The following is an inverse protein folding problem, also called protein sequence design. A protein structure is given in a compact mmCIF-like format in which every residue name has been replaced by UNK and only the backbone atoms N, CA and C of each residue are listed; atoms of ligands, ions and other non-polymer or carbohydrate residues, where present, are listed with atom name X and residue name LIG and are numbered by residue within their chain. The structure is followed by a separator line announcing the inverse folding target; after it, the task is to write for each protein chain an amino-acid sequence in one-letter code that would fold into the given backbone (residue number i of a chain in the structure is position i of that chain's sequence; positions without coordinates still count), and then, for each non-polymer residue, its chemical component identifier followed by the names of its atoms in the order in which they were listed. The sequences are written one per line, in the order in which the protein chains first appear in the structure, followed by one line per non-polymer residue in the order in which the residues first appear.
data_IF_904945448145
#
_entry.id   IF_904945448145
#
_cell.length_a   1.000
_cell.length_b   1.000
_cell.length_c   1.000
_cell.angle_alpha   90.00
_cell.angle_beta   90.00
_cell.angle_gamma   90.00
#
_symmetry.space_group_name_H-M   'P 1'
#
loop_
_entity.id
_entity.type
_entity.pdbx_description
1 polymer ?
#
# COMPACT_ATOMS: atom_id res chain seq x y z
N UNK A 1 15.28 -15.14 -41.77
CA UNK A 1 15.28 -15.63 -40.76
C UNK A 1 14.13 -16.68 -40.28
N UNK A 2 14.21 -17.76 -40.47
CA UNK A 2 12.71 -18.54 -40.52
C UNK A 2 12.76 -18.68 -39.25
N UNK A 3 11.94 -17.79 -37.99
CA UNK A 3 11.55 -18.46 -36.76
C UNK A 3 11.04 -19.64 -36.69
N UNK A 4 11.19 -20.95 -36.45
CA UNK A 4 10.27 -22.12 -36.30
C UNK A 4 9.19 -22.02 -35.35
N UNK A 5 7.77 -21.75 -36.66
CA UNK A 5 6.63 -21.92 -35.60
C UNK A 5 6.49 -22.70 -34.81
N UNK A 6 6.53 -22.68 -33.52
CA UNK A 6 6.27 -23.76 -32.65
C UNK A 6 4.68 -23.03 -32.85
N UNK A 7 3.97 -24.58 -32.85
CA UNK A 7 2.69 -24.22 -32.71
C UNK A 7 1.58 -23.71 -31.55
N UNK A 8 0.82 -24.08 -31.59
CA UNK A 8 0.14 -22.73 -30.20
C UNK A 8 -0.29 -24.11 -29.24
N UNK A 9 -0.30 -25.52 -29.85
CA UNK A 9 -0.43 -26.14 -28.45
C UNK A 9 0.70 -26.68 -27.56
N UNK A 10 2.11 -26.70 -28.28
CA UNK A 10 3.36 -26.44 -27.51
C UNK A 10 3.78 -25.50 -26.95
N UNK A 11 3.42 -24.84 -26.65
CA UNK A 11 3.37 -22.66 -25.84
C UNK A 11 2.92 -23.27 -24.23
N UNK A 12 1.61 -23.80 -24.05
CA UNK A 12 1.16 -24.78 -23.09
C UNK A 12 1.78 -25.27 -22.66
N UNK A 13 2.15 -26.49 -23.63
CA UNK A 13 3.02 -27.71 -22.66
C UNK A 13 4.42 -27.09 -21.91
N UNK A 14 4.96 -26.81 -22.71
CA UNK A 14 6.13 -25.89 -22.20
C UNK A 14 6.22 -25.24 -20.68
N UNK A 15 4.66 -24.24 -21.03
CA UNK A 15 4.80 -23.52 -19.61
C UNK A 15 4.23 -24.80 -18.12
N UNK A 16 4.04 -26.04 -19.12
CA UNK A 16 3.32 -27.02 -17.58
C UNK A 16 4.71 -27.72 -16.87
N UNK A 17 5.85 -27.73 -18.16
CA UNK A 17 7.26 -28.16 -17.77
C UNK A 17 7.79 -26.96 -16.79
N UNK A 18 7.62 -25.97 -16.30
CA UNK A 18 8.08 -24.96 -15.53
C UNK A 18 6.80 -25.09 -14.17
N UNK A 19 8.27 -25.40 -13.17
CA UNK A 19 7.80 -25.84 -12.03
C UNK A 19 7.34 -24.90 -11.20
N UNK A 20 5.59 -24.82 -10.43
CA UNK A 20 5.02 -23.82 -9.98
C UNK A 20 5.40 -22.83 -9.26
N UNK A 21 6.71 -22.94 -8.31
CA UNK A 21 7.41 -21.83 -7.60
C UNK A 21 8.33 -21.42 -8.39
N UNK A 22 8.66 -21.41 -9.82
CA UNK A 22 9.82 -21.15 -10.46
C UNK A 22 9.46 -19.87 -10.66
N UNK A 23 9.32 -18.70 -9.85
CA UNK A 23 8.37 -17.14 -10.50
C UNK A 23 9.51 -16.48 -11.42
N UNK A 24 10.55 -16.20 -11.56
CA UNK A 24 11.72 -16.12 -12.57
C UNK A 24 11.74 -16.62 -13.58
N UNK A 25 11.67 -18.45 -13.96
CA UNK A 25 10.78 -18.71 -15.22
C UNK A 25 9.66 -19.02 -15.69
N UNK A 26 8.50 -18.37 -14.73
CA UNK A 26 7.17 -17.99 -15.07
C UNK A 26 7.00 -16.76 -16.00
N UNK A 27 7.73 -15.43 -15.21
CA UNK A 27 7.84 -14.56 -15.74
C UNK A 27 8.32 -13.99 -17.05
N UNK A 28 9.85 -14.74 -17.04
CA UNK A 28 10.37 -14.66 -18.24
C UNK A 28 10.07 -15.31 -19.77
N UNK A 29 8.62 -16.19 -19.06
CA UNK A 29 8.14 -17.74 -20.53
C UNK A 29 7.20 -16.53 -20.68
N UNK A 30 6.49 -15.87 -19.95
CA UNK A 30 5.02 -14.85 -20.33
C UNK A 30 5.51 -14.05 -20.87
N UNK A 31 6.55 -13.20 -20.48
CA UNK A 31 6.92 -12.03 -21.00
C UNK A 31 7.55 -12.13 -22.37
N UNK A 32 8.16 -13.53 -22.89
CA UNK A 32 8.88 -13.99 -24.32
C UNK A 32 8.23 -14.15 -24.87
N UNK A 33 7.24 -15.04 -24.57
CA UNK A 33 5.92 -15.57 -25.52
C UNK A 33 4.36 -14.53 -25.34
N UNK A 34 4.05 -13.93 -24.61
CA UNK A 34 3.13 -12.39 -24.81
C UNK A 34 1.97 -13.03 -25.65
N UNK A 35 2.24 -12.03 -26.95
CA UNK A 35 1.54 -12.32 -27.73
C UNK A 35 1.47 -13.71 -28.30
N UNK A 36 2.09 -15.01 -28.50
CA UNK A 36 1.30 -16.03 -28.37
C UNK A 36 0.40 -16.64 -27.58
N UNK A 37 0.73 -16.51 -26.10
CA UNK A 37 -0.20 -16.96 -25.51
C UNK A 37 -1.84 -16.10 -25.28
N UNK A 38 -1.55 -14.94 -25.63
CA UNK A 38 -2.85 -14.28 -25.78
C UNK A 38 -3.97 -14.27 -27.12
N UNK A 39 -3.00 -15.55 -28.18
CA UNK A 39 -3.89 -16.64 -29.25
C UNK A 39 -4.34 -17.99 -28.66
N UNK A 40 -4.05 -18.25 -27.72
CA UNK A 40 -4.64 -19.63 -26.82
C UNK A 40 -5.79 -19.85 -26.66
N UNK A 41 -6.63 -20.81 -26.55
CA UNK A 41 -7.82 -21.09 -25.98
C UNK A 41 -7.94 -20.40 -24.38
N UNK A 42 -9.17 -19.49 -24.09
CA UNK A 42 -8.40 -19.07 -23.15
C UNK A 42 -8.72 -19.76 -21.89
N UNK A 43 -9.06 -20.88 -21.50
CA UNK A 43 -8.42 -21.60 -20.57
C UNK A 43 -7.42 -21.81 -20.43
N UNK A 44 -6.43 -21.76 -21.23
CA UNK A 44 -5.27 -22.57 -21.49
C UNK A 44 -4.38 -20.77 -21.22
N UNK A 45 -4.58 -19.71 -22.01
CA UNK A 45 -4.13 -18.32 -21.56
C UNK A 45 -4.88 -17.75 -20.57
N UNK A 46 -5.60 -18.18 -20.00
CA UNK A 46 -5.97 -17.51 -18.18
C UNK A 46 -4.81 -18.32 -17.26
N UNK A 47 -4.97 -19.85 -17.48
CA UNK A 47 -4.04 -20.31 -16.45
C UNK A 47 -2.73 -19.69 -16.75
N UNK A 48 -2.06 -19.92 -17.83
CA UNK A 48 -0.82 -19.02 -17.83
C UNK A 48 -0.79 -17.53 -16.84
N UNK A 49 -2.09 -16.77 -17.66
CA UNK A 49 -2.28 -15.03 -17.05
C UNK A 49 -1.99 -15.34 -15.34
N UNK A 50 -2.89 -16.33 -14.50
CA UNK A 50 -3.14 -16.44 -13.31
C UNK A 50 -1.39 -16.45 -12.59
N UNK A 51 -0.84 -17.65 -13.35
CA UNK A 51 0.38 -17.85 -12.98
C UNK A 51 1.41 -17.06 -13.43
N UNK A 52 1.47 -15.94 -14.16
CA UNK A 52 2.37 -15.26 -14.29
C UNK A 52 2.13 -13.68 -13.58
N UNK A 53 0.81 -13.51 -13.13
CA UNK A 53 -0.18 -12.65 -11.69
C UNK A 53 0.37 -13.16 -10.79
N UNK A 54 0.46 -14.26 -10.20
CA UNK A 54 1.27 -14.74 -8.84
C UNK A 54 2.48 -14.76 -8.60
N UNK A 55 3.32 -15.36 -9.86
CA UNK A 55 4.43 -14.98 -10.13
C UNK A 55 5.17 -13.29 -9.70
N UNK A 56 4.35 -12.25 -10.49
CA UNK A 56 4.98 -11.04 -10.38
C UNK A 56 4.36 -10.44 -8.51
N UNK A 57 3.69 -11.06 -7.82
CA UNK A 57 3.32 -10.81 -6.76
C UNK A 57 4.17 -11.20 -6.08
N UNK A 58 4.47 -12.10 -5.87
CA UNK A 58 6.13 -13.42 -4.57
C UNK A 58 7.19 -12.40 -5.22
N UNK A 59 7.17 -12.39 -6.67
CA UNK A 59 8.99 -11.10 -7.09
C UNK A 59 8.73 -10.09 -6.58
N UNK A 60 7.63 -9.40 -6.10
CA UNK A 60 7.46 -7.85 -5.61
C UNK A 60 7.56 -7.13 -7.06
N UNK A 61 7.19 -7.42 -8.13
CA UNK A 61 7.01 -6.60 -9.29
C UNK A 61 5.45 -6.13 -9.55
N UNK A 62 5.13 -5.12 -8.60
CA UNK A 62 3.87 -4.51 -8.47
C UNK A 62 3.41 -3.85 -9.25
N UNK A 63 4.27 -3.05 -10.27
CA UNK A 63 3.87 -2.04 -10.83
C UNK A 63 3.73 -2.88 -12.44
N UNK A 64 4.00 -3.63 -12.91
CA UNK A 64 3.99 -4.79 -14.04
C UNK A 64 2.55 -5.77 -13.87
N UNK A 65 2.49 -5.72 -12.07
CA UNK A 65 1.32 -6.85 -11.78
C UNK A 65 -0.27 -5.84 -11.98
N UNK A 66 0.21 -4.39 -11.84
CA UNK A 66 -1.01 -3.42 -12.19
C UNK A 66 -1.45 -3.19 -13.71
N UNK A 67 -0.38 -3.80 -14.47
CA UNK A 67 -0.70 -4.04 -15.92
C UNK A 67 -1.66 -4.82 -16.56
N UNK A 68 -1.94 -5.78 -15.85
CA UNK A 68 -2.53 -6.72 -16.26
C UNK A 68 -3.48 -7.55 -15.34
N UNK A 69 -3.47 -7.12 -14.23
CA UNK A 69 -4.30 -7.62 -13.23
C UNK A 69 -5.94 -7.30 -13.05
N UNK A 70 -5.90 -6.32 -14.12
CA UNK A 70 -7.50 -5.85 -14.55
C UNK A 70 -7.65 -6.43 -15.63
N UNK A 71 -7.03 -6.62 -16.30
CA UNK A 71 -7.82 -8.06 -17.68
C UNK A 71 -8.26 -9.41 -16.99
N UNK A 72 -7.11 -9.54 -15.81
CA UNK A 72 -7.81 -10.93 -15.03
C UNK A 72 -8.65 -10.83 -15.07
N UNK A 73 -8.85 -9.74 -13.92
CA UNK A 73 -10.61 -9.42 -13.24
C UNK A 73 -11.60 -9.61 -14.21
N UNK A 74 -11.40 -8.41 -15.23
CA UNK A 74 -12.04 -8.18 -16.05
C UNK A 74 -12.77 -9.86 -16.94
N UNK A 75 -11.40 -10.84 -17.25
CA UNK A 75 -11.88 -12.36 -17.87
C UNK A 75 -12.58 -12.93 -16.91
N UNK A 76 -12.20 -12.88 -15.51
CA UNK A 76 -13.05 -13.79 -14.40
C UNK A 76 -14.18 -13.94 -14.29
N UNK A 77 -14.98 -12.33 -14.71
CA UNK A 77 -16.57 -12.22 -14.29
C UNK A 77 -16.93 -12.46 -15.67
N UNK A 78 -16.50 -11.80 -16.60
CA UNK A 78 -17.04 -12.10 -17.74
C UNK A 78 -17.17 -13.94 -18.45
N UNK A 79 -16.03 -14.71 -17.84
CA UNK A 79 -16.32 -16.34 -18.01
C UNK A 79 -17.06 -16.73 -16.99
N UNK A 80 -17.56 -15.75 -16.36
CA UNK A 80 -17.92 -16.50 -14.88
C UNK A 80 -17.45 -17.55 -14.01
N UNK A 81 -16.37 -17.07 -13.95
CA UNK A 81 -15.21 -18.17 -13.27
C UNK A 81 -15.14 -17.52 -11.77
N UNK A 82 -15.74 -18.59 -10.94
CA UNK A 82 -15.60 -18.29 -9.27
C UNK A 82 -14.58 -18.45 -8.96
N UNK A 83 -14.28 -20.03 -8.62
CA UNK A 83 -13.02 -20.62 -8.49
C UNK A 83 -11.98 -20.84 -9.51
N UNK A 84 -11.15 -20.84 -8.79
CA UNK A 84 -9.89 -21.75 -10.05
C UNK A 84 -8.96 -21.62 -8.72
N UNK A 85 -8.22 -23.40 -9.34
CA UNK A 85 -7.61 -24.09 -8.24
C UNK A 85 -8.07 -23.93 -6.90
N UNK A 86 -9.27 -23.87 -6.54
CA UNK A 86 -9.57 -24.13 -5.19
C UNK A 86 -9.68 -23.06 -4.33
N UNK A 87 -9.36 -21.89 -4.88
CA UNK A 87 -9.54 -20.41 -4.53
C UNK A 87 -10.39 -19.43 -5.21
N UNK A 88 -11.20 -18.67 -4.73
CA UNK A 88 -11.83 -17.60 -5.04
C UNK A 88 -10.90 -16.53 -6.10
N UNK A 89 -11.15 -16.44 -7.35
CA UNK A 89 -9.92 -16.27 -8.38
C UNK A 89 -10.50 -14.77 -8.23
N UNK A 90 -11.80 -14.54 -7.95
CA UNK A 90 -12.14 -12.75 -8.53
C UNK A 90 -11.55 -11.98 -7.11
N UNK A 91 -12.13 -12.37 -5.91
CA UNK A 91 -11.21 -12.13 -4.67
C UNK A 91 -10.07 -12.03 -4.55
N UNK A 92 -9.30 -13.42 -4.82
CA UNK A 92 -7.42 -13.12 -5.01
C UNK A 92 -7.18 -12.06 -5.73
N UNK A 93 -7.24 -12.04 -7.01
CA UNK A 93 -6.63 -10.84 -7.77
C UNK A 93 -7.57 -9.58 -7.17
N UNK A 94 -8.35 -9.13 -6.53
CA UNK A 94 -8.70 -7.85 -6.18
C UNK A 94 -7.32 -7.45 -4.85
N UNK A 95 -7.60 -8.75 -3.94
CA UNK A 95 -6.54 -8.59 -2.91
C UNK A 95 -4.93 -8.04 -3.34
N UNK A 96 -5.05 -9.04 -4.53
CA UNK A 96 -3.26 -8.59 -5.28
C UNK A 96 -3.30 -7.06 -5.78
N UNK A 97 -4.36 -6.91 -6.42
CA UNK A 97 -4.38 -5.50 -6.73
C UNK A 97 -4.33 -4.42 -5.72
N UNK A 98 -4.82 -4.72 -4.33
CA UNK A 98 -5.12 -3.90 -3.44
C UNK A 98 -3.38 -3.59 -2.66
N UNK A 99 -3.10 -4.84 -2.81
CA UNK A 99 -1.32 -4.54 -1.97
C UNK A 99 -0.63 -4.28 -3.33
N UNK A 100 -0.97 -4.80 -4.58
CA UNK A 100 0.14 -3.67 -5.33
C UNK A 100 0.10 -2.48 -5.52
N UNK A 101 -1.18 -1.84 -5.54
CA UNK A 101 -1.29 -0.29 -5.21
C UNK A 101 -0.92 0.35 -3.84
N UNK A 102 -1.31 -0.30 -2.79
CA UNK A 102 -0.71 0.00 -1.44
C UNK A 102 0.91 0.15 -1.83
N UNK A 103 1.83 -0.83 -2.30
CA UNK A 103 2.96 -0.94 -2.40
C UNK A 103 3.58 0.24 -3.73
N UNK A 104 3.11 0.67 -4.35
CA UNK A 104 3.60 1.63 -5.12
C UNK A 104 2.81 2.66 -4.81
N UNK A 105 2.53 2.58 -3.21
CA UNK A 105 1.67 4.68 -2.75
C UNK A 105 0.34 4.50 -3.68
N UNK A 106 -0.25 4.16 -4.18
CA UNK A 106 -1.71 4.29 -4.72
C UNK A 106 -3.00 4.32 -3.57
N UNK A 107 -2.32 4.62 -2.66
CA UNK A 107 -3.44 4.71 -1.57
C UNK A 107 -4.76 4.90 -1.67
N UNK A 108 -5.02 5.70 -2.49
CA UNK A 108 -6.65 5.83 -2.57
C UNK A 108 -7.02 4.61 -3.55
N UNK A 109 -6.54 4.74 -4.78
CA UNK A 109 -7.24 3.25 -5.36
C UNK A 109 -7.24 1.73 -4.29
N UNK A 110 -6.15 1.55 -3.86
CA UNK A 110 -6.27 0.63 -2.31
C UNK A 110 -7.54 0.85 -1.57
N UNK A 111 -7.72 2.15 -1.00
CA UNK A 111 -8.98 2.26 -0.14
C UNK A 111 -9.89 1.28 -0.71
N UNK A 112 -10.11 2.04 -2.12
CA UNK A 112 -11.78 1.90 -2.45
C UNK A 112 -11.42 0.36 -2.78
N UNK A 113 -10.38 -0.61 -2.98
CA UNK A 113 -10.49 -1.77 -3.07
C UNK A 113 -10.44 -2.43 -2.34
N UNK A 114 -10.10 -2.63 -1.06
CA UNK A 114 -10.12 -2.77 0.13
C UNK A 114 -11.35 -2.53 1.37
N UNK A 115 -12.14 -1.70 0.51
CA UNK A 115 -13.06 -1.39 1.40
C UNK A 115 -13.97 -2.31 0.40
N UNK A 116 -14.65 -1.90 -0.72
CA UNK A 116 -15.06 -3.27 -1.65
C UNK A 116 -14.89 -5.00 -1.27
N UNK A 117 -13.98 -5.05 -0.95
CA UNK A 117 -13.63 -6.44 -0.22
C UNK A 117 -13.91 -6.99 0.87
N UNK A 118 -14.01 -5.92 2.04
CA UNK A 118 -14.67 -5.79 3.47
C UNK A 118 -16.45 -5.60 2.94
N UNK A 119 -17.18 -5.42 2.35
CA UNK A 119 -17.94 -5.15 1.57
C UNK A 119 -18.77 -6.67 1.51
N UNK A 120 -17.78 -7.52 0.53
CA UNK A 120 -18.08 -9.07 0.09
C UNK A 120 -17.92 -9.60 1.16
N UNK A 121 -16.84 -9.69 2.29
CA UNK A 121 -16.59 -10.30 3.15
C UNK A 121 -16.58 -9.41 4.46
N UNK A 122 -16.78 -9.57 5.53
CA UNK A 122 -16.66 -8.36 6.85
C UNK A 122 -15.81 -8.97 7.18
N UNK A 123 -15.51 -10.71 7.45
CA UNK A 123 -14.32 -11.00 8.29
C UNK A 123 -13.34 -11.20 7.66
N UNK A 124 -12.83 -10.66 6.41
CA UNK A 124 -11.33 -11.00 5.97
C UNK A 124 -10.68 -9.86 7.03
N UNK A 125 -9.59 -10.74 7.65
CA UNK A 125 -8.89 -9.87 8.68
C UNK A 125 -7.33 -9.50 7.75
N UNK A 126 -7.14 -10.15 6.71
CA UNK A 126 -6.10 -9.36 5.92
C UNK A 126 -6.43 -8.17 4.88
N UNK A 127 -7.48 -8.19 4.60
CA UNK A 127 -8.17 -6.69 4.04
C UNK A 127 -8.40 -5.41 5.04
N UNK A 128 -8.95 -5.73 6.21
CA UNK A 128 -9.01 -5.28 7.49
C UNK A 128 -7.57 -4.60 8.26
N UNK A 129 -6.77 -5.36 8.10
CA UNK A 129 -5.33 -4.99 8.52
C UNK A 129 -4.51 -4.37 7.75
N UNK A 130 -4.48 -4.43 5.80
CA UNK A 130 -4.38 -3.83 5.09
C UNK A 130 -5.02 -2.49 5.14
N UNK A 131 -5.96 -2.56 5.02
CA UNK A 131 -6.76 -0.96 4.89
C UNK A 131 -6.34 -0.39 6.21
N UNK A 132 -6.29 -0.84 7.70
CA UNK A 132 -4.92 0.04 8.47
C UNK A 132 -4.19 0.60 7.94
N UNK A 133 -3.11 -0.01 7.26
CA UNK A 133 -2.15 0.14 7.01
C UNK A 133 -1.89 1.61 6.08
N UNK A 134 -2.94 1.13 4.93
CA UNK A 134 -2.99 1.70 3.82
C UNK A 134 -3.64 3.42 4.63
N UNK A 135 -4.31 3.43 4.86
CA UNK A 135 -5.07 4.86 6.12
C UNK A 135 -4.35 5.28 6.81
N UNK A 136 -3.63 4.55 7.32
CA UNK A 136 -2.23 5.39 8.36
C UNK A 136 -1.19 6.10 7.71
N UNK A 137 -0.72 4.95 6.14
CA UNK A 137 0.15 5.91 5.45
C UNK A 137 -0.15 6.64 4.64
N UNK A 138 -1.65 7.10 4.21
CA UNK A 138 -2.50 7.81 3.39
C UNK A 138 -2.23 9.05 4.58
N UNK A 139 -0.99 9.89 4.50
CA UNK A 139 -0.93 10.73 5.45
C UNK A 139 -1.96 12.40 5.12
N UNK A 140 -2.63 12.82 5.79
CA UNK A 140 -3.94 14.03 5.48
C UNK A 140 -2.98 15.25 5.39
N UNK A 141 -3.76 16.37 4.82
CA UNK A 141 -2.63 17.22 4.91
C UNK A 141 -2.94 17.94 5.96
N UNK A 142 -3.69 17.87 6.94
CA UNK A 142 -3.71 18.28 8.61
C UNK A 142 -2.68 17.50 8.98
N UNK A 143 -1.89 16.38 8.88
CA UNK A 143 -0.55 16.26 9.50
C UNK A 143 0.22 16.91 9.44
N UNK A 144 0.52 17.51 8.24
CA UNK A 144 1.63 17.88 7.85
C UNK A 144 1.44 19.18 7.99
N UNK A 145 0.75 20.52 8.74
CA UNK A 145 -0.08 21.62 9.42
C UNK A 145 0.60 21.41 10.50
N UNK A 146 0.14 20.03 11.21
CA UNK A 146 0.22 19.60 12.70
C UNK A 146 2.27 19.82 13.14
N UNK A 147 2.43 18.81 11.88
CA UNK A 147 4.36 18.78 11.97
C UNK A 147 4.96 20.05 11.60
N UNK A 148 4.60 20.88 11.10
CA UNK A 148 4.76 22.41 10.73
C UNK A 148 5.01 23.30 11.61
N UNK A 149 3.65 22.95 12.71
CA UNK A 149 3.24 24.32 13.99
C UNK A 149 4.40 23.38 14.87
N UNK A 150 4.71 22.59 15.11
CA UNK A 150 5.60 21.57 16.25
C UNK A 150 6.98 21.90 15.57
N UNK A 151 7.69 21.98 14.48
CA UNK A 151 9.07 22.20 13.80
C UNK A 151 9.01 23.94 14.35
N UNK A 152 7.92 24.76 14.04
CA UNK A 152 8.21 26.02 14.28
C UNK A 152 8.53 25.98 15.72
N UNK A 153 7.53 25.98 16.76
CA UNK A 153 7.57 25.89 17.98
C UNK A 153 8.92 25.59 18.47
N UNK A 154 9.60 24.49 17.70
CA UNK A 154 11.27 23.46 18.07
C UNK A 154 12.11 24.60 17.64
N UNK A 155 11.83 25.30 16.85
CA UNK A 155 12.98 26.55 15.93
C UNK A 155 12.73 27.83 17.27
N UNK A 156 11.84 27.86 17.45
CA UNK A 156 11.49 29.31 18.36
C UNK A 156 11.88 28.86 19.96
N UNK A 157 12.39 27.53 19.80
CA UNK A 157 12.76 27.30 21.48
C UNK A 157 14.10 27.09 21.43
N UNK A 158 14.60 26.42 20.13
CA UNK A 158 15.91 27.28 20.06
C UNK A 158 16.50 28.22 19.67
N UNK A 159 16.36 29.43 19.23
CA UNK A 159 16.34 30.68 19.44
C UNK A 159 16.31 31.22 20.72
N UNK A 160 15.45 30.71 21.47
CA UNK A 160 15.19 31.08 23.47
C UNK A 160 16.23 30.96 23.56
N UNK A 161 16.84 29.46 23.47
CA UNK A 161 17.36 29.27 24.21
C UNK A 161 19.16 29.94 23.50
N UNK A 162 19.35 29.94 22.68
CA UNK A 162 20.86 30.89 22.07
C UNK A 162 20.55 31.98 23.12
N UNK A 163 19.68 32.97 22.79
CA UNK A 163 19.38 34.15 23.55
C UNK A 163 19.55 34.27 24.53
N UNK A 164 19.36 33.19 25.45
CA UNK A 164 19.11 33.07 26.62
C UNK A 164 20.93 32.90 26.74
N UNK A 165 21.73 31.90 26.66
CA UNK A 165 23.05 31.60 26.68
C UNK A 165 23.58 33.22 26.29
N UNK A 166 23.39 33.55 25.43
CA UNK A 166 24.96 34.25 24.60
C UNK A 166 24.94 35.65 25.47
N UNK A 167 22.99 35.98 25.62
CA UNK A 167 22.89 37.65 25.82
C UNK A 167 22.48 37.60 27.56
N UNK A 168 21.17 36.51 27.89
CA UNK A 168 20.26 36.78 28.90
C UNK A 168 21.48 36.25 30.49
N UNK A 169 21.89 35.30 29.98
CA UNK A 169 22.86 34.70 31.36
C UNK A 169 24.08 36.07 31.97
N UNK A 170 25.13 36.06 30.46
CA UNK A 170 26.03 37.09 30.73
C UNK A 170 25.59 38.78 31.39
N UNK A 171 24.52 39.09 30.29
CA UNK A 171 24.37 40.73 30.90
C UNK A 171 22.79 40.82 31.87
N UNK A 172 21.93 39.85 32.05
CA UNK A 172 20.89 40.12 32.43
C UNK A 172 20.50 38.88 33.29
N UNK A 173 21.05 38.95 34.14
CA UNK A 173 20.84 37.32 35.54
C UNK A 173 19.42 37.14 35.93
N UNK A 174 18.67 38.75 36.19
CA UNK A 174 17.89 38.26 37.01
C UNK A 174 16.77 38.30 36.07
N UNK A 175 16.58 38.36 34.72
CA UNK A 175 15.51 37.76 33.63
C UNK A 175 15.82 36.42 33.48
N UNK A 176 16.41 35.44 33.95
CA UNK A 176 16.84 33.94 33.85
C UNK A 176 15.61 33.01 34.52
N UNK A 177 15.36 33.59 35.50
CA UNK A 177 14.21 32.63 36.51
C UNK A 177 13.10 32.97 35.61
N UNK A 178 12.47 34.32 34.56
CA UNK A 178 11.31 34.23 34.07
C UNK A 178 11.81 33.14 32.49
N UNK A 179 12.85 33.12 31.76
CA UNK A 179 12.93 32.72 30.42
C UNK A 179 13.87 31.22 30.50
N UNK A 180 13.74 30.43 31.78
CA UNK A 180 13.77 29.29 31.93
C UNK A 180 12.40 28.18 31.64
N UNK A 181 12.00 29.04 32.67
CA UNK A 181 9.94 28.06 32.71
C UNK A 181 9.37 28.49 31.31
N UNK A 182 9.70 29.60 30.63
CA UNK A 182 8.84 29.82 29.34
C UNK A 182 9.50 29.34 27.77
N UNK A 183 10.69 29.00 28.02
CA UNK A 183 11.38 28.21 27.13
C UNK A 183 11.07 26.78 27.43
N UNK A 184 10.92 26.33 28.36
CA UNK A 184 10.73 24.73 28.96
C UNK A 184 9.08 24.55 28.48
N UNK A 185 8.33 25.66 28.80
CA UNK A 185 6.98 25.40 28.38
C UNK A 185 6.59 25.29 27.33
N UNK A 186 7.65 26.22 25.79
CA UNK A 186 7.81 26.06 24.38
C UNK A 186 8.07 24.87 23.65
N UNK A 187 9.26 23.96 24.70
CA UNK A 187 9.69 22.76 24.22
C UNK A 187 8.51 21.76 24.32
N UNK A 188 8.14 21.23 26.06
CA UNK A 188 7.17 20.62 26.47
C UNK A 188 5.31 20.72 25.29
N UNK A 189 5.13 22.54 24.50
CA UNK A 189 3.87 22.79 23.94
C UNK A 189 4.51 21.87 22.71
N UNK A 190 5.71 22.00 22.17
CA UNK A 190 6.26 21.45 20.79
C UNK A 190 6.11 20.34 20.91
N UNK A 191 6.42 19.45 21.46
CA UNK A 191 5.87 18.00 22.04
C UNK A 191 4.77 17.19 22.26
N UNK A 192 3.72 18.58 23.01
CA UNK A 192 2.38 17.82 23.31
C UNK A 192 1.81 18.11 21.63
N UNK A 193 1.98 19.10 21.04
CA UNK A 193 1.69 19.56 19.46
C UNK A 193 1.69 17.90 18.72
N UNK A 194 3.28 18.11 18.53
CA UNK A 194 3.74 16.57 18.09
C UNK A 194 2.96 15.26 18.21
N UNK A 195 2.97 15.04 19.63
CA UNK A 195 2.71 13.54 19.79
C UNK A 195 1.13 13.62 19.61
N UNK A 196 0.15 14.78 20.35
CA UNK A 196 -1.16 14.93 19.97
C UNK A 196 -2.20 14.51 18.37
N UNK A 197 -0.88 14.76 17.87
CA UNK A 197 -1.40 14.99 16.21
C UNK A 197 -0.92 13.52 16.00
N UNK A 198 -0.13 12.84 16.02
CA UNK A 198 0.31 10.96 15.47
C UNK A 198 -0.83 10.66 16.64
N UNK A 199 -1.17 10.65 17.73
CA UNK A 199 -2.12 9.60 18.55
C UNK A 199 -4.05 9.97 18.20
N UNK A 200 -4.22 11.23 17.60
CA UNK A 200 -5.14 11.29 17.41
C UNK A 200 -5.85 10.94 16.25
N UNK A 201 -4.73 11.00 14.74
CA UNK A 201 -4.43 10.32 13.82
C UNK A 201 -5.25 8.69 13.77
N UNK A 202 -4.22 8.54 14.44
CA UNK A 202 -3.93 6.79 14.30
C UNK A 202 -5.93 6.50 15.04
N UNK A 203 -6.01 7.51 16.34
CA UNK A 203 -7.16 7.16 16.67
C UNK A 203 -8.60 7.43 16.26
N UNK A 204 -8.31 8.17 15.16
CA UNK A 204 -9.37 8.82 13.82
C UNK A 204 -9.48 8.05 12.99
N UNK A 205 -8.80 7.07 12.89
CA UNK A 205 -8.53 5.82 11.48
C UNK A 205 -9.10 4.44 12.51
N UNK A 206 -8.83 4.10 13.95
CA UNK A 206 -9.36 2.65 14.14
C UNK A 206 -10.79 3.23 14.01
N UNK A 207 -11.18 4.47 14.71
CA UNK A 207 -12.63 4.91 14.78
C UNK A 207 -13.11 4.64 13.79
N UNK A 208 -12.49 5.08 12.16
CA UNK A 208 -13.14 5.22 11.11
C UNK A 208 -13.53 3.78 9.98
N UNK A 209 -12.39 2.87 10.37
CA UNK A 209 -12.29 1.57 10.46
C UNK A 209 -13.60 0.51 11.24
N UNK A 210 -12.98 0.68 12.64
CA UNK A 210 -14.79 0.18 13.18
C UNK A 210 -16.25 0.50 12.93
N UNK A 211 -16.11 1.45 12.74
CA UNK A 211 -17.33 2.08 12.17
C UNK A 211 -17.89 1.76 10.93
N UNK A 212 -16.89 1.79 9.79
CA UNK A 212 -17.17 1.45 8.49
C UNK A 212 -17.03 -0.59 8.74
N UNK A 213 -16.90 -1.15 9.33
CA UNK A 213 -17.08 -2.80 9.58
C UNK A 213 -18.56 -2.63 10.49
N UNK A 214 -18.65 -1.89 11.41
CA UNK A 214 -19.98 -1.84 12.21
C UNK A 214 -21.14 -1.55 11.35
N UNK A 215 -20.85 -1.00 9.86
CA UNK A 215 -22.12 -0.48 8.89
C UNK A 215 -22.72 -1.65 8.41
N UNK A 216 -21.39 -2.96 8.01
CA UNK A 216 -21.45 -4.26 7.15
C UNK A 216 -22.06 -4.99 7.81
N UNK A 217 -22.51 -4.75 9.01
CA UNK A 217 -23.38 -5.87 10.07
C UNK A 217 -24.22 -5.68 10.64
#
# INVERSE_FOLDING_TARGET
MNYPEIHLPEIYNHFKEIEPQAYHKIIDYFEKNEARIFRLEFEKQFEILIAYLDALYESGKFIRLLDYVDDAIEASVFHNIKYFNGTDIYRHLLLQKAVACFKTLQYEPAERILKALLKMNPSDETARVLLYQNLVRNHPPFLHKMRGGAVLLFMASAAVIALELLAIRPFLPALVSVVEPTRNGLFLLGWAVYLLGEVKHRWHIRRRIQRFIRSLG
#
